data_IF_215620143648
#
_entry.id   IF_215620143648
#
_cell.length_a   1.000
_cell.length_b   1.000
_cell.length_c   1.000
_cell.angle_alpha   90.00
_cell.angle_beta   90.00
_cell.angle_gamma   90.00
#
_symmetry.space_group_name_H-M   'P 1'
#
loop_
_entity.id
_entity.type
_entity.pdbx_description
1 polymer ?
#
# COMPACT_ATOMS: atom_id res chain seq x y z
N UNK A 1 -1.34 -8.16 -11.67
CA UNK A 1 -0.83 -6.58 -10.70
C UNK A 1 -0.54 -7.27 -9.57
N UNK A 2 0.02 -6.10 -8.58
CA UNK A 2 0.81 -6.89 -7.50
C UNK A 2 -0.41 -7.15 -6.55
N UNK A 3 -1.26 -6.56 -6.08
CA UNK A 3 -2.57 -6.49 -5.47
C UNK A 3 -2.75 -7.16 -5.49
N UNK A 4 -3.40 -7.68 -6.83
CA UNK A 4 -3.95 -9.44 -6.96
C UNK A 4 -3.41 -10.63 -6.66
N UNK A 5 -2.09 -10.56 -6.81
CA UNK A 5 -1.34 -11.79 -6.43
C UNK A 5 -1.13 -12.07 -5.11
N UNK A 6 -1.14 -10.86 -4.30
CA UNK A 6 -1.09 -11.05 -2.90
C UNK A 6 -2.42 -11.45 -2.29
N UNK A 7 -3.21 -10.66 -3.29
CA UNK A 7 -4.39 -11.33 -2.66
C UNK A 7 -5.44 -12.80 -2.76
N UNK A 8 -4.68 -12.84 -3.89
CA UNK A 8 -5.15 -14.43 -4.57
C UNK A 8 -4.01 -15.21 -3.51
N UNK A 9 -3.12 -14.81 -2.94
CA UNK A 9 -1.90 -15.86 -2.10
C UNK A 9 -2.81 -15.85 -0.86
N UNK A 10 -3.09 -15.02 -0.32
CA UNK A 10 -3.78 -14.54 0.85
C UNK A 10 -4.84 -15.75 1.34
N UNK A 11 -5.89 -15.30 -0.02
CA UNK A 11 -7.00 -16.02 0.14
C UNK A 11 -7.22 -17.54 0.05
N UNK A 12 -5.91 -17.95 -0.42
CA UNK A 12 -5.44 -19.70 -0.18
C UNK A 12 -5.49 -20.46 1.51
N UNK A 13 -5.07 -19.16 2.63
CA UNK A 13 -5.21 -19.72 4.00
C UNK A 13 -6.18 -19.19 5.10
N UNK A 14 -7.21 -18.98 4.44
CA UNK A 14 -8.05 -18.27 5.44
C UNK A 14 -8.30 -18.50 6.92
N UNK A 15 -7.07 -19.67 7.37
CA UNK A 15 -7.35 -19.78 9.18
C UNK A 15 -6.11 -19.73 9.26
N UNK A 16 -4.69 -18.99 8.43
CA UNK A 16 -3.95 -18.42 9.17
C UNK A 16 -3.59 -17.67 10.03
N UNK A 17 -3.09 -18.06 11.38
CA UNK A 17 -1.99 -16.61 11.93
C UNK A 17 -1.94 -15.42 11.38
N UNK A 18 -1.86 -14.77 12.10
CA UNK A 18 -1.23 -13.31 11.65
C UNK A 18 -0.17 -13.12 11.25
N UNK A 19 0.99 -14.13 11.92
CA UNK A 19 2.15 -14.48 11.52
C UNK A 19 2.32 -15.19 10.15
N UNK A 20 1.76 -16.21 9.98
CA UNK A 20 1.49 -16.42 9.10
C UNK A 20 1.26 -15.70 7.96
N UNK A 21 0.30 -15.19 8.11
CA UNK A 21 -0.13 -14.20 6.78
C UNK A 21 0.95 -13.13 6.71
N UNK A 22 1.50 -12.83 7.34
CA UNK A 22 2.68 -11.90 7.17
C UNK A 22 4.39 -12.59 6.85
N UNK A 23 4.48 -13.66 7.02
CA UNK A 23 5.52 -14.63 6.59
C UNK A 23 4.45 -14.72 4.84
N UNK A 24 3.65 -15.54 4.91
CA UNK A 24 2.91 -15.53 3.22
C UNK A 24 3.10 -14.54 2.15
N UNK A 25 2.79 -13.01 3.42
CA UNK A 25 2.79 -12.00 2.25
C UNK A 25 4.37 -11.66 1.54
N UNK A 26 5.47 -11.96 2.74
CA UNK A 26 6.35 -11.14 2.94
C UNK A 26 7.10 -12.56 2.06
N UNK A 27 6.96 -13.59 1.72
CA UNK A 27 7.26 -14.73 0.26
C UNK A 27 6.60 -14.22 -0.87
N UNK A 28 5.62 -14.05 -0.82
CA UNK A 28 4.95 -13.62 -2.26
C UNK A 28 5.18 -12.00 -2.88
N UNK A 29 5.92 -11.09 -2.32
CA UNK A 29 6.84 -10.00 -2.32
C UNK A 29 7.96 -10.32 -2.98
N UNK A 30 8.38 -10.92 -2.26
CA UNK A 30 9.99 -11.61 -2.30
C UNK A 30 9.45 -12.03 -3.74
N UNK A 31 9.14 -13.12 -4.09
CA UNK A 31 8.94 -14.01 -5.39
C UNK A 31 8.40 -12.93 -6.74
N UNK A 32 7.44 -12.22 -6.15
CA UNK A 32 7.09 -10.71 -7.30
C UNK A 32 8.19 -9.96 -7.81
N UNK A 33 8.89 -9.90 -7.03
CA UNK A 33 10.04 -8.69 -6.69
C UNK A 33 11.05 -9.90 -7.79
N UNK A 34 11.65 -11.03 -6.98
CA UNK A 34 12.72 -11.78 -7.90
C UNK A 34 12.02 -11.88 -8.89
N UNK A 35 10.79 -12.00 -9.88
CA UNK A 35 10.39 -12.43 -10.66
C UNK A 35 10.67 -11.27 -12.11
N UNK A 36 9.83 -10.07 -11.92
CA UNK A 36 10.30 -8.66 -11.98
C UNK A 36 11.75 -7.94 -12.50
N UNK A 37 12.88 -8.57 -11.66
CA UNK A 37 14.34 -8.57 -11.58
C UNK A 37 14.61 -9.59 -13.01
N UNK A 38 14.32 -10.60 -13.12
CA UNK A 38 14.61 -11.58 -13.73
C UNK A 38 14.14 -11.42 -15.19
N UNK A 39 12.89 -10.92 -15.25
CA UNK A 39 12.59 -10.43 -16.73
C UNK A 39 12.82 -8.96 -16.89
N UNK A 40 13.29 -8.36 -16.08
CA UNK A 40 13.36 -7.29 -16.70
C UNK A 40 14.78 -6.83 -16.97
N UNK A 41 15.60 -7.39 -16.07
CA UNK A 41 17.11 -7.79 -16.86
C UNK A 41 17.16 -8.91 -17.93
N UNK A 42 16.36 -9.64 -18.25
CA UNK A 42 16.23 -10.20 -19.43
C UNK A 42 16.01 -9.63 -20.73
N UNK A 43 14.70 -8.76 -20.27
CA UNK A 43 14.40 -7.79 -21.51
C UNK A 43 15.36 -6.43 -21.69
N UNK A 44 15.98 -5.73 -21.07
CA UNK A 44 17.53 -5.34 -20.87
C UNK A 44 18.40 -6.10 -22.35
N UNK A 45 18.78 -7.11 -21.57
CA UNK A 45 19.92 -7.81 -22.07
C UNK A 45 19.14 -7.54 -23.79
N UNK A 46 18.50 -8.02 -24.06
CA UNK A 46 17.01 -8.44 -25.64
C UNK A 46 17.50 -6.76 -26.27
N UNK A 47 17.11 -6.23 -25.47
CA UNK A 47 16.71 -4.22 -26.09
C UNK A 47 17.84 -3.75 -26.33
N UNK A 48 19.09 -3.92 -25.48
CA UNK A 48 20.15 -2.78 -24.99
C UNK A 48 19.97 -1.94 -24.55
N UNK A 49 19.00 -1.94 -23.53
CA UNK A 49 18.53 -0.74 -22.34
C UNK A 49 18.57 -0.52 -21.55
N UNK A 50 19.19 -0.14 -20.72
CA UNK A 50 19.90 -0.16 -19.36
C UNK A 50 18.30 -0.89 -18.18
N UNK A 51 18.98 -1.47 -17.31
CA UNK A 51 17.54 -1.88 -16.35
C UNK A 51 17.74 -1.31 -15.12
N UNK A 52 16.88 -0.61 -14.46
CA UNK A 52 16.72 0.00 -13.75
C UNK A 52 16.38 -0.35 -12.30
N UNK A 53 15.50 -0.01 -11.49
CA UNK A 53 15.15 -0.62 -9.85
C UNK A 53 13.52 -1.17 -10.37
N UNK A 54 13.44 -2.20 -9.52
CA UNK A 54 12.12 -2.90 -9.39
C UNK A 54 11.47 -2.19 -7.98
N UNK A 55 9.90 -1.76 -8.43
CA UNK A 55 9.24 -0.98 -7.64
C UNK A 55 8.05 -1.95 -7.44
N UNK A 56 8.41 -2.17 -5.71
CA UNK A 56 7.21 -3.10 -4.96
C UNK A 56 6.00 -1.92 -4.12
N UNK A 57 5.34 -1.38 -4.91
CA UNK A 57 4.52 -1.21 -5.23
C UNK A 57 3.37 -1.73 -5.21
N UNK A 58 2.19 -1.65 -3.97
CA UNK A 58 0.89 -1.95 -4.20
C UNK A 58 -0.27 -1.19 -4.38
N UNK A 59 0.00 -0.53 -5.77
CA UNK A 59 -1.20 0.48 -6.15
C UNK A 59 -2.08 -0.49 -6.66
N UNK A 60 -3.49 -0.07 -6.64
CA UNK A 60 -4.41 -0.68 -6.79
C UNK A 60 -5.02 -0.11 -8.83
N UNK A 61 -5.86 -0.62 -9.08
CA UNK A 61 -6.50 -0.46 -10.47
C UNK A 61 -7.79 -0.22 -10.19
N UNK A 62 -8.88 0.19 -10.77
CA UNK A 62 -10.51 -0.29 -10.62
C UNK A 62 -10.93 -1.54 -11.37
N UNK A 63 -9.80 -2.15 -11.87
CA UNK A 63 -9.73 -3.74 -12.50
C UNK A 63 -10.13 -4.53 -11.70
N UNK A 64 -11.07 -5.35 -11.70
CA UNK A 64 -11.65 -6.72 -10.76
C UNK A 64 -10.37 -7.43 -10.70
N UNK A 65 -10.35 -7.58 -9.16
CA UNK A 65 -9.30 -8.32 -8.53
C UNK A 65 -8.03 -7.32 -8.33
N UNK A 66 -7.82 -6.49 -8.41
CA UNK A 66 -7.05 -5.32 -8.08
C UNK A 66 -7.07 -4.13 -7.04
N UNK A 67 -7.24 -4.74 -5.90
CA UNK A 67 -7.77 -3.80 -4.67
C UNK A 67 -7.04 -4.18 -3.89
N UNK A 68 -6.34 -3.04 -3.14
CA UNK A 68 -5.71 -3.11 -1.72
C UNK A 68 -6.84 -3.33 -0.36
N UNK A 69 -7.74 -2.79 -0.55
CA UNK A 69 -8.83 -3.21 0.42
C UNK A 69 -9.40 -4.78 0.42
N UNK A 70 -9.01 -5.57 -0.68
CA UNK A 70 -9.32 -6.71 -0.95
C UNK A 70 -8.57 -7.49 -0.44
N UNK A 71 -6.97 -7.24 -0.17
CA UNK A 71 -6.04 -7.54 0.71
C UNK A 71 -6.39 -7.72 2.09
N UNK A 72 -6.87 -6.62 2.58
CA UNK A 72 -7.01 -6.03 3.92
C UNK A 72 -7.88 -7.07 4.54
N UNK A 73 -9.30 -7.81 3.35
CA UNK A 73 -10.66 -8.20 3.77
C UNK A 73 -9.63 -9.83 4.04
N UNK A 74 -9.04 -10.20 3.15
CA UNK A 74 -8.44 -11.59 2.79
C UNK A 74 -7.30 -11.73 4.13
N UNK A 75 -7.21 -10.94 4.74
CA UNK A 75 -6.64 -10.64 5.73
C UNK A 75 -7.09 -11.21 7.37
N UNK A 76 -8.86 -11.25 7.00
CA UNK A 76 -9.69 -11.77 8.31
C UNK A 76 -10.54 -10.39 8.61
N UNK A 77 -10.03 -8.98 7.65
CA UNK A 77 -11.48 -7.95 7.88
C UNK A 77 -12.81 -8.42 7.60
N UNK A 78 -13.60 -7.71 8.10
CA UNK A 78 -15.17 -7.78 7.66
C UNK A 78 -15.37 -7.31 6.70
N UNK A 79 -14.76 -5.84 6.53
CA UNK A 79 -14.42 -4.92 5.35
C UNK A 79 -13.21 -4.03 5.56
N UNK A 80 -13.10 -3.61 4.68
CA UNK A 80 -11.84 -2.56 4.81
C UNK A 80 -12.60 -1.25 5.26
N UNK A 81 -12.09 -0.33 6.26
CA UNK A 81 -12.77 0.77 7.24
C UNK A 81 -12.80 0.12 8.46
N UNK A 82 -13.36 -1.11 8.80
CA UNK A 82 -13.75 -1.74 9.88
C UNK A 82 -12.45 -1.77 10.38
N UNK A 83 -12.91 -2.11 12.31
CA UNK A 83 -11.50 -2.25 13.24
C UNK A 83 -10.38 -3.39 12.54
N UNK A 84 -9.30 -2.98 13.11
CA UNK A 84 -8.04 -3.64 12.36
C UNK A 84 -7.94 -3.57 11.13
N UNK A 85 -8.26 -2.31 10.12
CA UNK A 85 -7.82 -1.74 8.85
C UNK A 85 -6.33 -1.25 9.41
N UNK A 86 -6.39 -0.21 9.66
CA UNK A 86 -5.36 0.43 10.26
C UNK A 86 -3.68 -1.17 10.55
N UNK A 87 -4.29 -1.67 11.68
CA UNK A 87 -3.27 -2.79 11.95
C UNK A 87 -2.68 -3.94 10.22
N UNK A 88 -4.03 -4.32 10.14
CA UNK A 88 -3.41 -5.14 8.27
C UNK A 88 -2.51 -4.38 7.59
N UNK A 89 -2.99 -3.10 7.55
CA UNK A 89 -2.31 -2.09 6.64
C UNK A 89 -0.96 -2.19 7.05
N UNK A 90 -0.68 -1.72 8.01
CA UNK A 90 0.43 -1.74 8.96
C UNK A 90 1.39 -3.10 8.55
N UNK A 91 0.89 -4.12 8.99
CA UNK A 91 1.53 -5.21 8.53
C UNK A 91 1.64 -5.88 7.09
N UNK A 92 0.31 -5.53 5.99
CA UNK A 92 0.67 -5.47 5.05
C UNK A 92 2.23 -5.10 4.42
N UNK A 93 2.39 -3.99 4.73
CA UNK A 93 3.58 -2.76 4.54
C UNK A 93 4.71 -3.06 4.62
N UNK A 94 5.20 -3.40 6.31
CA UNK A 94 6.17 -4.49 6.94
C UNK A 94 6.53 -5.46 6.01
N UNK A 95 5.81 -6.52 5.60
CA UNK A 95 5.65 -7.93 4.97
C UNK A 95 6.19 -7.38 3.52
N UNK A 96 5.61 -6.59 2.77
CA UNK A 96 5.92 -6.16 1.29
C UNK A 96 7.46 -5.56 1.37
N UNK A 97 7.80 -4.58 2.54
CA UNK A 97 8.87 -4.13 2.02
C UNK A 97 9.89 -5.06 2.54
N UNK A 98 9.60 -6.03 3.46
CA UNK A 98 10.50 -7.17 4.20
C UNK A 98 11.10 -8.08 2.96
N UNK A 99 9.98 -8.44 2.27
CA UNK A 99 9.96 -9.40 1.20
C UNK A 99 10.80 -8.70 -0.20
N UNK A 100 10.25 -7.92 -0.72
CA UNK A 100 11.25 -6.72 -1.25
C UNK A 100 12.54 -6.55 -1.54
N UNK A 101 12.92 -5.75 -0.18
CA UNK A 101 14.37 -5.70 -0.24
C UNK A 101 15.08 -7.00 -0.19
N UNK A 102 14.69 -8.21 0.52
CA UNK A 102 15.75 -9.37 0.23
C UNK A 102 15.27 -10.18 -1.08
N UNK A 103 14.79 -10.15 -1.93
CA UNK A 103 14.73 -10.40 -2.88
C UNK A 103 15.71 -9.77 -4.15
N UNK A 104 16.13 -8.51 -3.73
CA UNK A 104 16.89 -7.37 -4.96
C UNK A 104 17.46 -6.48 -4.06
N UNK A 105 18.77 -6.09 -4.36
CA UNK A 105 19.23 -4.62 -3.74
C UNK A 105 19.37 -3.46 -5.16
N UNK A 106 18.14 -3.66 -6.03
CA UNK A 106 17.79 -2.89 -7.21
C UNK A 106 16.39 -2.51 -7.03
N UNK A 107 15.72 -2.33 -5.83
CA UNK A 107 14.48 -1.83 -5.22
C UNK A 107 14.79 -0.63 -5.23
N UNK A 108 13.29 0.17 -5.43
CA UNK A 108 12.82 1.85 -5.11
C UNK A 108 11.45 1.61 -5.10
N UNK A 109 10.91 3.11 -5.58
CA UNK A 109 9.82 3.65 -5.67
C UNK A 109 8.74 3.91 -4.22
N UNK A 110 7.60 4.32 -3.97
CA UNK A 110 7.16 4.34 -2.69
C UNK A 110 7.05 3.38 -1.48
N UNK A 111 7.24 1.78 -2.37
CA UNK A 111 7.54 0.32 -2.07
C UNK A 111 6.17 0.13 -0.37
N UNK A 112 5.23 -0.04 -1.04
CA UNK A 112 4.10 -0.52 0.10
C UNK A 112 2.87 -0.48 -0.59
N UNK A 113 1.84 -0.56 0.61
CA UNK A 113 0.64 -0.10 0.26
C UNK A 113 -0.35 1.09 -0.22
N UNK A 114 -0.65 1.42 -1.34
CA UNK A 114 -1.78 2.41 -1.68
C UNK A 114 -3.06 2.28 -0.96
N UNK A 115 -3.59 3.56 -0.74
CA UNK A 115 -5.09 3.82 -0.47
C UNK A 115 -5.64 5.10 -1.51
N UNK A 116 -5.23 4.62 -2.67
CA UNK A 116 -6.13 5.78 -3.54
C UNK A 116 -7.79 5.21 -3.08
N UNK A 117 -8.30 6.14 -2.85
CA UNK A 117 -10.01 5.82 -2.75
C UNK A 117 -10.64 5.63 -4.12
N UNK A 118 -10.42 6.71 -4.87
CA UNK A 118 -11.07 6.61 -6.49
C UNK A 118 -10.34 5.48 -7.67
N UNK A 119 -9.24 4.96 -7.53
CA UNK A 119 -8.79 4.10 -7.96
C UNK A 119 -8.41 2.75 -7.44
N UNK A 120 -9.34 2.49 -6.57
CA UNK A 120 -9.79 1.00 -5.74
C UNK A 120 -10.98 0.53 -5.40
N UNK A 121 -11.34 -0.24 -6.22
CA UNK A 121 -12.67 -0.88 -5.98
C UNK A 121 -13.38 -1.30 -4.60
N UNK A 122 -12.57 -1.64 -4.14
CA UNK A 122 -13.22 -2.24 -2.87
C UNK A 122 -12.54 -0.85 -1.96
N UNK A 123 -11.85 -0.46 -1.69
CA UNK A 123 -12.09 1.27 -1.11
C UNK A 123 -13.87 1.77 -1.76
N UNK A 124 -13.99 2.02 -2.72
CA UNK A 124 -14.96 2.48 -3.04
C UNK A 124 -16.10 1.77 -2.72
N UNK A 125 -16.53 1.15 -2.87
CA UNK A 125 -16.99 -0.06 -1.96
C UNK A 125 -17.55 -0.10 -0.51
N UNK A 126 -16.39 -0.07 0.10
CA UNK A 126 -15.84 0.23 1.51
C UNK A 126 -17.07 1.70 2.05
N UNK A 127 -16.46 3.14 1.01
CA UNK A 127 -16.72 4.03 1.28
C UNK A 127 -18.42 4.13 1.02
N UNK A 128 -18.93 3.28 0.39
CA UNK A 128 -20.28 3.35 -0.18
C UNK A 128 -21.48 2.72 0.92
N UNK A 129 -20.46 2.22 1.73
CA UNK A 129 -20.68 1.03 2.75
C UNK A 129 -21.26 1.95 4.08
N UNK A 130 -20.49 2.97 4.10
CA UNK A 130 -20.14 3.66 5.07
C UNK A 130 -19.33 3.33 6.38
N UNK A 131 -18.95 2.24 5.98
CA UNK A 131 -16.98 1.85 6.76
C UNK A 131 -16.07 1.91 6.32
N UNK A 132 -15.61 2.83 5.19
CA UNK A 132 -14.78 3.75 5.28
C UNK A 132 -14.85 4.94 4.97
N UNK A 133 -14.37 5.87 6.21
CA UNK A 133 -14.64 7.18 6.37
C UNK A 133 -13.50 8.34 6.41
N UNK A 134 -13.65 9.36 5.82
CA UNK A 134 -12.18 10.19 5.77
C UNK A 134 -11.03 9.98 6.97
N UNK A 135 -11.83 10.32 8.14
CA UNK A 135 -11.27 10.04 9.38
C UNK A 135 -10.44 8.89 9.47
N UNK A 136 -11.06 7.72 9.13
CA UNK A 136 -10.15 6.22 8.80
C UNK A 136 -9.05 6.48 7.97
N UNK A 137 -9.63 6.91 6.77
CA UNK A 137 -8.01 7.45 5.73
C UNK A 137 -6.98 8.27 6.49
N UNK A 138 -7.54 8.93 7.02
CA UNK A 138 -6.60 9.62 7.78
C UNK A 138 -5.66 8.47 9.02
N UNK A 139 -6.45 8.20 9.53
CA UNK A 139 -5.54 7.43 10.31
C UNK A 139 -5.17 6.35 9.77
N UNK A 140 -5.41 5.94 8.76
CA UNK A 140 -4.53 4.55 7.90
C UNK A 140 -2.90 5.67 7.52
N UNK A 141 -3.35 6.78 6.91
CA UNK A 141 -2.46 7.54 6.67
C UNK A 141 -0.82 6.96 7.39
N UNK A 142 -0.84 6.77 8.82
CA UNK A 142 0.30 6.70 9.77
C UNK A 142 0.56 5.72 9.14
N UNK A 143 0.98 4.68 8.55
CA UNK A 143 1.08 3.52 8.03
C UNK A 143 1.00 3.03 6.87
N UNK A 144 0.42 3.91 5.74
CA UNK A 144 0.43 3.85 4.53
C UNK A 144 1.78 4.45 4.01
N UNK A 145 1.82 4.18 2.56
CA UNK A 145 3.16 4.31 2.09
C UNK A 145 3.02 5.66 1.24
N UNK A 146 1.59 6.66 1.22
CA UNK A 146 1.79 7.61 0.51
C UNK A 146 1.31 8.69 1.12
N UNK A 147 0.28 8.52 1.92
CA UNK A 147 -0.84 9.43 2.95
C UNK A 147 -1.88 9.32 2.03
N UNK A 148 -2.75 10.26 2.40
CA UNK A 148 -4.22 10.66 1.46
C UNK A 148 -4.34 10.70 -0.12
N UNK A 149 -4.49 9.94 -0.85
CA UNK A 149 -4.46 9.57 -2.13
C UNK A 149 -6.23 9.29 -2.76
N UNK A 150 -6.14 10.30 -3.84
CA UNK A 150 -7.15 10.09 -4.84
C UNK A 150 -9.07 9.97 -4.25
N UNK A 151 -8.99 10.90 -3.11
CA UNK A 151 -10.18 10.99 -2.26
C UNK A 151 -11.27 12.15 -3.06
N UNK A 152 -12.71 12.14 -3.16
CA UNK A 152 -13.47 13.20 -3.71
C UNK A 152 -14.01 13.45 -2.67
N UNK A 153 -14.23 14.82 -2.17
CA UNK A 153 -15.36 15.22 -0.95
C UNK A 153 -16.01 16.50 -1.99
N UNK A 154 -17.35 16.90 -0.98
CA UNK A 154 -18.36 17.11 -2.15
C UNK A 154 -17.50 18.74 -2.29
N UNK A 155 -17.91 19.24 -3.95
CA UNK A 155 -17.28 20.59 -4.38
C UNK A 155 -17.71 21.79 -3.12
N UNK A 156 -19.19 21.64 -2.26
CA UNK A 156 -19.45 22.98 -1.40
C UNK A 156 -18.89 22.54 0.17
N UNK A 157 -17.61 21.90 0.30
CA UNK A 157 -16.75 21.38 1.37
C UNK A 157 -16.24 22.98 1.53
N UNK A 158 -16.35 23.06 3.13
CA UNK A 158 -15.69 24.33 3.30
C UNK A 158 -14.64 24.63 3.88
N UNK A 159 -14.25 25.95 3.07
CA UNK A 159 -12.36 26.02 3.34
C UNK A 159 -12.22 25.98 4.89
N UNK A 160 -12.74 26.22 6.17
CA UNK A 160 -12.23 25.61 7.49
C UNK A 160 -12.06 24.03 7.19
N UNK A 161 -13.29 23.29 6.73
CA UNK A 161 -13.10 21.99 6.86
C UNK A 161 -11.68 21.05 6.07
N UNK A 162 -11.84 21.71 4.69
CA UNK A 162 -10.52 21.30 3.90
C UNK A 162 -9.08 22.09 5.02
N UNK A 163 -8.85 22.78 5.85
CA UNK A 163 -8.13 23.16 6.64
C UNK A 163 -7.82 22.40 7.39
N UNK A 164 -9.09 21.75 8.15
CA UNK A 164 -8.90 20.62 9.22
C UNK A 164 -8.20 19.49 8.58
N UNK A 165 -8.43 18.89 7.82
CA UNK A 165 -7.89 18.01 6.55
C UNK A 165 -6.22 17.93 6.60
N UNK A 166 -5.95 19.04 6.16
CA UNK A 166 -4.85 19.08 6.13
C UNK A 166 -4.13 19.27 7.35
N UNK A 167 -4.47 19.69 8.24
CA UNK A 167 -3.76 19.86 10.05
C UNK A 167 -3.51 18.64 10.08
N UNK A 168 -4.56 17.58 9.98
CA UNK A 168 -4.54 16.42 10.54
C UNK A 168 -3.50 15.81 10.06
N UNK A 169 -3.79 15.65 8.71
CA UNK A 169 -2.33 14.85 8.07
C UNK A 169 -1.33 15.22 8.32
N UNK A 170 -0.91 16.83 8.45
CA UNK A 170 0.75 17.10 8.93
C UNK A 170 0.94 16.96 10.36
N UNK A 171 -0.09 17.07 11.31
CA UNK A 171 0.05 16.27 12.56
C UNK A 171 0.32 14.66 12.61
N UNK A 172 -0.31 13.81 11.75
CA UNK A 172 -0.23 12.63 11.20
C UNK A 172 1.51 12.69 11.52
N UNK A 173 1.35 13.31 9.84
CA UNK A 173 2.85 12.58 8.96
C UNK A 173 4.14 13.54 10.07
N UNK A 174 4.03 13.99 10.84
CA UNK A 174 5.19 14.95 12.04
C UNK A 174 5.19 13.90 13.10
N UNK A 175 4.58 13.17 13.38
CA UNK A 175 4.41 12.34 14.75
C UNK A 175 4.88 10.46 14.26
N UNK A 176 4.13 10.49 13.24
CA UNK A 176 4.42 9.43 12.26
C UNK A 176 6.05 9.18 11.62
N UNK A 177 6.43 9.89 11.25
CA UNK A 177 7.95 10.56 11.02
C UNK A 177 8.63 9.31 9.85
N UNK A 178 8.21 8.02 9.99
CA UNK A 178 8.56 6.92 9.30
C UNK A 178 8.62 7.20 7.68
N UNK A 179 7.29 8.16 7.60
CA UNK A 179 6.68 8.37 6.33
C UNK A 179 7.74 9.55 5.58
N UNK A 180 8.02 10.46 6.41
CA UNK A 180 9.06 11.56 6.12
C UNK A 180 10.45 10.79 6.48
N UNK A 181 10.72 10.22 6.65
CA UNK A 181 11.62 9.27 6.48
C UNK A 181 12.22 7.97 5.34
N UNK A 182 10.92 8.33 4.58
CA UNK A 182 11.34 7.47 3.49
C UNK A 182 12.10 8.28 2.45
N UNK A 183 12.10 9.84 2.49
CA UNK A 183 12.61 10.61 2.06
C UNK A 183 13.78 11.41 2.68
N UNK A 184 14.14 10.44 3.86
CA UNK A 184 15.70 10.73 4.39
C UNK A 184 16.78 10.05 3.78
N UNK A 185 17.24 10.00 2.94
CA UNK A 185 18.46 10.59 2.35
C UNK A 185 18.81 11.96 2.43
N UNK A 186 17.95 12.54 3.35
CA UNK A 186 18.27 13.80 3.67
C UNK A 186 19.64 14.00 5.02
N UNK A 187 20.34 13.06 5.20
CA UNK A 187 21.43 12.82 5.99
C UNK A 187 22.46 12.79 4.70
N UNK A 188 22.04 12.76 3.39
CA UNK A 188 23.15 12.91 2.43
C UNK A 188 22.81 14.08 2.04
N UNK A 189 22.08 15.06 2.64
CA UNK A 189 21.97 16.56 1.65
C UNK A 189 22.97 17.19 2.96
N UNK A 190 23.75 16.59 3.56
CA UNK A 190 24.56 17.48 4.71
C UNK A 190 26.27 17.51 4.12
#
# INVERSE_FOLDING_TARGET
SGPGVVRSTVSKYPDASIDQIADIIKKTAFKITRMGQLVGAKASQMLGVPFGIVDLSLAPTPAVGDSVAHILEAMGLETCGTHGTTAALALLNDAVKKGGVMASSYVGGLSGAFIPVSEDQGMIDSVNLGALTLEKLEAMTCVCSVGLDMIAIPGDTKASTISGIIADELAIGTVSYTHLRAHETVLDLV
#
